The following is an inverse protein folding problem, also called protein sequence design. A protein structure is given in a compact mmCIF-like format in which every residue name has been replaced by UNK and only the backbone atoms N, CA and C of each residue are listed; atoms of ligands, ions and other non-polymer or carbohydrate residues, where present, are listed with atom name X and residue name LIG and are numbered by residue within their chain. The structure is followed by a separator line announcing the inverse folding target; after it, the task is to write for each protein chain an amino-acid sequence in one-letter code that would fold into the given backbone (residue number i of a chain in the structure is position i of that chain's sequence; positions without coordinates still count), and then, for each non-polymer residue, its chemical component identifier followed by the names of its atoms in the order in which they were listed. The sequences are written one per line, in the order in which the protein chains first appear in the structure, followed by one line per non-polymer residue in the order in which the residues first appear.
data_IF_027986983771
#
_entry.id   IF_027986983771
#
_cell.length_a   1.000
_cell.length_b   1.000
_cell.length_c   1.000
_cell.angle_alpha   90.00
_cell.angle_beta   90.00
_cell.angle_gamma   90.00
#
_symmetry.space_group_name_H-M   'P 1'
#
loop_
_entity.id
_entity.type
_entity.pdbx_description
1 polymer ?
#
# COMPACT_ATOMS: atom_id res chain seq x y z
N UNK A 1 5.67 -3.87 -12.69
CA UNK A 1 6.56 -3.27 -12.79
C UNK A 1 7.94 -3.44 -13.43
N UNK A 2 9.04 -3.40 -12.68
CA UNK A 2 10.25 -3.72 -12.68
C UNK A 2 10.49 -5.04 -13.68
N UNK A 3 9.79 -6.29 -14.14
CA UNK A 3 9.55 -6.79 -15.04
C UNK A 3 9.44 -6.54 -16.51
N UNK A 4 8.28 -5.59 -16.02
CA UNK A 4 7.46 -5.08 -17.55
C UNK A 4 8.76 -3.92 -18.07
N UNK A 5 9.33 -3.35 -17.00
CA UNK A 5 10.68 -2.52 -18.11
C UNK A 5 11.64 -3.01 -18.22
N UNK A 6 12.49 -4.10 -17.61
CA UNK A 6 13.32 -4.78 -18.28
C UNK A 6 12.60 -5.54 -19.33
N UNK A 7 11.56 -6.06 -19.58
CA UNK A 7 10.91 -6.86 -20.20
C UNK A 7 11.12 -5.22 -21.74
N UNK A 8 10.21 -4.47 -21.70
CA UNK A 8 10.45 -3.18 -22.61
C UNK A 8 11.90 -2.66 -22.72
N UNK A 9 13.02 -2.88 -22.02
CA UNK A 9 14.04 -2.87 -22.34
C UNK A 9 15.20 -4.08 -23.24
N UNK A 10 14.09 -4.74 -23.31
CA UNK A 10 14.74 -6.46 -23.85
C UNK A 10 15.24 -7.17 -23.09
N UNK A 11 15.49 -6.73 -22.05
CA UNK A 11 16.38 -7.22 -21.53
C UNK A 11 16.16 -8.74 -20.45
N UNK A 12 17.18 -9.91 -20.75
CA UNK A 12 16.20 -11.31 -20.51
C UNK A 12 16.05 -11.03 -18.93
N UNK A 13 14.48 -11.92 -18.76
CA UNK A 13 14.25 -11.91 -17.77
C UNK A 13 13.83 -13.84 -17.54
N UNK A 14 14.53 -13.98 -16.55
CA UNK A 14 14.52 -15.49 -16.18
C UNK A 14 13.27 -16.13 -15.39
N UNK A 15 12.79 -15.25 -14.34
CA UNK A 15 11.57 -15.54 -13.33
C UNK A 15 10.98 -14.50 -12.71
N UNK A 16 9.80 -14.60 -12.82
CA UNK A 16 8.94 -13.60 -11.75
C UNK A 16 8.32 -14.08 -10.65
N UNK A 17 8.53 -14.53 -9.24
CA UNK A 17 8.28 -14.96 -8.54
C UNK A 17 7.08 -13.99 -7.86
N UNK A 18 5.49 -14.03 -7.77
CA UNK A 18 4.95 -13.16 -6.82
C UNK A 18 4.63 -13.79 -5.43
N UNK A 19 5.07 -13.09 -4.32
CA UNK A 19 4.34 -14.20 -3.03
C UNK A 19 3.48 -13.44 -2.11
N UNK A 20 2.15 -14.11 -2.09
CA UNK A 20 1.01 -13.65 -1.66
C UNK A 20 0.50 -12.60 -2.65
N UNK A 21 0.69 -12.01 -3.81
CA UNK A 21 0.60 -10.57 -4.23
C UNK A 21 0.06 -10.34 -6.11
N UNK A 22 -0.28 -9.58 -5.86
CA UNK A 22 -0.37 -8.88 -7.30
C UNK A 22 -0.67 -7.72 -7.68
N UNK A 23 -0.77 -7.40 -8.98
CA UNK A 23 -1.12 -5.66 -9.36
C UNK A 23 -2.89 -5.20 -8.43
N UNK A 24 -3.40 -6.64 -8.84
CA UNK A 24 -4.88 -6.49 -8.26
C UNK A 24 -5.33 -5.94 -6.63
N UNK A 25 -4.44 -7.17 -6.45
CA UNK A 25 -4.33 -7.45 -4.61
C UNK A 25 -3.53 -6.22 -3.70
N UNK A 26 -2.65 -5.61 -4.58
CA UNK A 26 -2.39 -4.27 -3.82
C UNK A 26 -3.49 -3.57 -4.23
N UNK A 27 -4.10 -3.22 -5.15
CA UNK A 27 -5.33 -2.24 -5.16
C UNK A 27 -6.60 -2.78 -4.61
N UNK A 28 -6.77 -3.93 -4.15
CA UNK A 28 -8.30 -4.11 -3.71
C UNK A 28 -7.67 -3.71 -1.84
N UNK A 29 -6.18 -3.80 -1.39
CA UNK A 29 -5.88 -3.63 -0.28
C UNK A 29 -6.06 -1.71 0.20
N UNK A 30 -5.86 -1.01 -1.33
CA UNK A 30 -5.96 -0.03 -1.06
C UNK A 30 -7.24 0.91 -1.73
N UNK A 31 -7.94 -0.16 -2.03
CA UNK A 31 -9.43 0.44 -2.51
C UNK A 31 -10.08 1.25 -1.44
N UNK A 32 -10.03 0.94 -0.13
CA UNK A 32 -10.97 1.85 0.97
C UNK A 32 -10.02 3.32 1.16
N UNK A 33 -8.85 3.00 1.03
CA UNK A 33 -8.24 4.54 1.00
C UNK A 33 -8.40 5.14 -0.33
N UNK A 34 -8.40 4.39 -1.61
CA UNK A 34 -8.61 4.82 -2.99
C UNK A 34 -9.84 5.69 -3.05
N UNK A 35 -11.40 5.21 -2.10
CA UNK A 35 -12.06 5.48 -2.22
C UNK A 35 -12.62 7.09 -1.51
N UNK A 36 -11.50 7.19 -1.15
CA UNK A 36 -11.20 8.35 0.06
C UNK A 36 -10.23 9.64 -0.92
N UNK A 37 -9.29 9.03 -1.41
CA UNK A 37 -8.17 9.76 -2.38
C UNK A 37 -8.84 10.62 -3.64
N UNK A 38 -10.11 11.27 -3.41
CA UNK A 38 -10.69 11.86 -4.51
C UNK A 38 -10.05 13.31 -4.78
N UNK A 39 -9.88 13.56 -5.79
CA UNK A 39 -9.12 14.69 -5.94
C UNK A 39 -9.56 16.06 -5.51
N UNK A 40 -8.50 16.77 -4.76
CA UNK A 40 -9.19 17.80 -3.74
C UNK A 40 -9.17 17.43 -2.42
N UNK A 41 -9.85 16.37 -2.17
CA UNK A 41 -9.48 15.56 -0.26
C UNK A 41 -8.41 15.17 0.05
N UNK A 42 -7.25 16.18 -0.15
CA UNK A 42 -6.03 15.07 0.22
C UNK A 42 -5.14 15.34 1.37
N UNK A 43 -5.81 15.98 2.40
CA UNK A 43 -6.37 15.96 3.92
C UNK A 43 -6.75 14.94 4.57
N UNK A 44 -7.90 14.42 3.78
CA UNK A 44 -8.49 13.51 4.40
C UNK A 44 -7.57 11.82 4.09
N UNK A 45 -7.49 11.70 2.73
CA UNK A 45 -6.16 10.75 2.31
C UNK A 45 -5.27 10.75 3.25
N UNK A 46 -4.60 12.01 3.69
CA UNK A 46 -3.27 11.56 4.25
C UNK A 46 -3.50 11.26 5.81
N UNK A 47 -4.90 11.73 6.31
CA UNK A 47 -5.62 11.48 7.70
C UNK A 47 -5.57 10.11 8.03
N UNK A 48 -6.28 9.72 6.83
CA UNK A 48 -6.58 7.90 6.79
C UNK A 48 -5.97 7.37 6.56
N UNK A 49 -5.02 7.66 5.76
CA UNK A 49 -3.33 6.31 6.11
C UNK A 49 -2.45 6.91 7.24
N UNK A 50 -2.89 7.94 7.98
CA UNK A 50 -2.10 8.10 9.27
C UNK A 50 -2.81 6.99 9.62
N UNK A 51 -4.05 7.02 10.39
CA UNK A 51 -5.02 6.80 11.41
C UNK A 51 -4.58 5.21 11.12
N UNK A 52 -4.65 4.35 10.07
CA UNK A 52 -4.01 3.38 9.77
C UNK A 52 -2.75 2.49 10.20
N UNK A 53 -1.89 3.60 9.95
CA UNK A 53 -0.41 3.36 10.28
C UNK A 53 -0.20 3.40 12.28
N UNK A 54 -1.36 4.35 12.52
CA UNK A 54 -1.08 4.40 14.07
C UNK A 54 -1.85 3.43 14.52
N UNK A 55 -2.87 2.63 14.05
CA UNK A 55 -3.03 1.71 14.68
C UNK A 55 -2.49 0.27 14.40
N UNK A 56 -1.50 0.11 13.80
CA UNK A 56 -0.35 -0.76 13.73
C UNK A 56 0.08 -0.80 14.90
N UNK A 57 0.31 0.18 15.57
CA UNK A 57 1.62 0.78 16.78
C UNK A 57 0.42 0.34 18.35
N UNK A 58 -0.59 1.08 17.89
CA UNK A 58 -1.43 1.44 19.41
C UNK A 58 -3.02 1.20 19.23
N UNK A 59 -3.78 0.67 20.12
CA UNK A 59 -5.12 0.71 19.95
C UNK A 59 -5.93 1.47 20.23
N UNK A 60 -5.46 3.07 19.71
CA UNK A 60 -6.51 4.45 19.86
C UNK A 60 -7.53 4.28 18.38
N UNK A 61 -9.01 4.05 19.11
CA UNK A 61 -9.92 4.46 18.32
C UNK A 61 -10.17 5.13 16.91
N UNK A 62 -10.37 4.69 15.70
CA UNK A 62 -10.20 5.83 14.91
C UNK A 62 -10.89 7.22 14.83
N UNK A 63 -11.91 6.92 15.20
CA UNK A 63 -13.22 8.20 15.14
C UNK A 63 -12.13 9.66 15.84
N UNK A 64 -11.13 9.03 16.98
CA UNK A 64 -9.96 9.52 18.05
C UNK A 64 -9.06 10.18 17.21
N UNK A 65 -8.12 9.38 16.35
CA UNK A 65 -7.65 9.58 15.70
C UNK A 65 -8.17 10.72 14.55
N UNK A 66 -9.49 10.17 13.49
CA UNK A 66 -9.73 11.52 12.99
C UNK A 66 -9.59 12.82 13.04
N UNK A 67 -10.14 12.86 14.98
CA UNK A 67 -10.38 14.18 14.91
C UNK A 67 -9.01 14.85 15.44
N UNK A 68 -8.14 14.44 15.28
CA UNK A 68 -6.93 14.72 15.79
C UNK A 68 -6.48 15.15 14.72
N UNK A 69 -6.31 14.34 13.93
CA UNK A 69 -5.31 14.52 12.27
C UNK A 69 -5.63 15.33 11.59
N UNK A 70 -7.46 15.11 11.28
CA UNK A 70 -7.77 16.51 10.19
C UNK A 70 -7.74 17.37 10.19
N UNK A 71 -7.68 18.31 11.47
CA UNK A 71 -7.40 19.39 11.95
C UNK A 71 -6.46 20.07 11.13
N UNK A 72 -5.28 19.17 11.28
CA UNK A 72 -3.74 19.63 11.17
C UNK A 72 -3.32 20.23 9.88
N UNK A 73 -2.56 20.79 9.45
CA UNK A 73 -2.33 21.85 8.26
C UNK A 73 -2.01 21.38 7.19
N UNK A 74 -0.88 20.29 7.25
CA UNK A 74 -0.43 19.49 6.23
C UNK A 74 0.29 17.83 6.50
N UNK A 75 0.77 17.30 5.40
CA UNK A 75 1.13 15.84 5.94
C UNK A 75 2.07 15.84 6.96
N UNK A 76 3.47 16.89 7.28
CA UNK A 76 4.47 17.26 8.09
C UNK A 76 3.89 17.32 9.80
N UNK A 77 2.87 17.71 9.85
CA UNK A 77 2.21 17.93 10.89
C UNK A 77 1.09 17.00 11.44
N UNK A 78 0.81 16.00 10.82
CA UNK A 78 -0.08 14.85 11.02
C UNK A 78 1.08 13.94 11.02
N UNK A 79 2.20 13.71 10.48
CA UNK A 79 3.11 12.71 10.89
C UNK A 79 4.18 12.82 12.29
N UNK A 80 4.09 14.79 12.57
CA UNK A 80 4.69 14.52 13.60
C UNK A 80 3.73 13.91 14.99
N UNK A 81 2.81 14.64 14.59
CA UNK A 81 1.56 13.66 15.74
C UNK A 81 1.26 12.54 15.61
N UNK A 82 1.39 11.61 15.00
CA UNK A 82 1.69 10.42 14.63
C UNK A 82 2.99 10.03 14.98
N UNK A 83 3.89 10.78 15.13
CA UNK A 83 5.43 10.15 15.65
C UNK A 83 5.42 10.17 17.38
N UNK A 84 4.39 11.19 17.92
CA UNK A 84 4.51 11.44 19.02
C UNK A 84 3.70 10.27 19.78
N UNK A 85 2.09 10.34 19.26
CA UNK A 85 1.46 9.14 19.75
C UNK A 85 2.06 7.31 19.86
N UNK A 86 3.02 7.33 18.97
CA UNK A 86 3.65 5.57 19.12
C UNK A 86 4.89 5.98 19.65
N UNK A 87 5.69 6.59 19.96
CA UNK A 87 6.84 7.29 20.32
C UNK A 87 6.78 7.21 21.96
N UNK A 88 5.51 7.66 22.38
CA UNK A 88 4.91 7.93 23.71
C UNK A 88 4.77 6.14 24.39
N UNK A 89 4.35 5.26 23.61
CA UNK A 89 4.18 3.71 23.61
C UNK A 89 5.48 2.87 23.43
N UNK A 90 6.21 3.11 22.39
CA UNK A 90 6.89 1.93 21.56
C UNK A 90 8.54 3.11 22.18
N UNK A 91 9.18 3.11 23.28
CA UNK A 91 10.62 3.82 23.64
C UNK A 91 11.24 2.89 23.10
N UNK A 92 11.56 1.91 22.25
CA UNK A 92 12.48 1.47 21.49
C UNK A 92 12.67 1.55 19.99
N UNK A 93 11.62 2.63 19.54
CA UNK A 93 11.96 2.89 18.33
C UNK A 93 12.30 4.57 18.06
N UNK A 94 13.03 5.01 17.01
CA UNK A 94 13.60 6.03 17.30
C UNK A 94 12.64 6.72 15.93
N UNK A 95 12.79 8.33 16.71
CA UNK A 95 11.41 9.43 15.98
C UNK A 95 11.84 9.42 14.41
N UNK A 96 13.46 9.51 14.10
CA UNK A 96 13.73 9.25 12.33
C UNK A 96 12.51 8.44 11.87
N UNK A 97 12.89 7.18 12.66
CA UNK A 97 12.68 6.01 11.88
C UNK A 97 10.77 5.76 11.62
N UNK A 98 10.34 6.44 12.54
CA UNK A 98 8.64 6.81 12.96
C UNK A 98 8.63 7.70 12.08
N UNK A 99 8.89 8.79 11.93
CA UNK A 99 9.14 9.86 10.91
C UNK A 99 8.86 9.24 9.33
N UNK A 100 9.94 8.61 9.26
CA UNK A 100 10.16 8.11 7.62
C UNK A 100 9.36 6.99 7.41
N UNK A 101 8.53 6.15 8.00
CA UNK A 101 8.01 4.80 8.19
C UNK A 101 6.76 5.59 7.78
N UNK A 102 6.02 6.60 8.39
CA UNK A 102 4.88 7.22 8.73
C UNK A 102 4.35 8.19 7.34
N UNK A 103 5.66 8.85 6.73
CA UNK A 103 5.33 9.93 6.05
C UNK A 103 5.47 8.80 4.19
N UNK A 104 6.61 7.77 4.46
CA UNK A 104 6.64 6.54 3.24
C UNK A 104 5.26 6.00 3.33
N UNK A 105 4.59 5.81 3.90
CA UNK A 105 3.37 4.87 4.42
C UNK A 105 2.18 5.54 3.40
N UNK A 106 1.92 6.81 3.99
CA UNK A 106 1.27 7.52 2.74
C UNK A 106 1.49 7.34 1.36
N UNK A 107 2.87 7.51 1.08
CA UNK A 107 3.27 7.72 -0.36
C UNK A 107 3.12 6.39 -0.79
N UNK A 108 3.55 5.14 -0.31
CA UNK A 108 3.17 3.79 -1.08
C UNK A 108 1.89 3.64 -1.04
N UNK A 109 1.06 4.18 -0.40
CA UNK A 109 -0.58 3.64 -0.95
C UNK A 109 -0.84 4.57 -2.31
N UNK A 110 -0.80 6.05 -1.70
CA UNK A 110 -0.81 6.97 -2.80
C UNK A 110 -0.48 6.04 -4.26
N UNK A 111 0.56 5.70 -4.51
CA UNK A 111 1.61 5.17 -5.56
C UNK A 111 0.62 3.67 -5.85
N UNK A 112 0.78 3.15 -4.82
CA UNK A 112 -0.15 1.68 -5.58
C UNK A 112 -1.70 1.98 -5.37
N UNK A 113 -2.23 2.77 -5.14
CA UNK A 113 -3.49 2.76 -5.34
C UNK A 113 -3.73 3.50 -6.71
N UNK A 114 -3.01 3.71 -7.57
CA UNK A 114 -3.14 4.46 -8.82
C UNK A 114 -1.94 3.53 -9.60
N UNK A 115 -1.26 2.66 -9.06
CA UNK A 115 -0.76 1.49 -10.04
C UNK A 115 -1.50 0.67 -10.80
N UNK A 116 -1.26 1.08 -12.61
CA UNK A 116 -2.36 0.23 -13.34
C UNK A 116 -0.45 -0.23 -14.33
N UNK A 117 -0.52 -1.69 -14.36
CA UNK A 117 0.54 -1.36 -15.85
C UNK A 117 0.35 -1.11 -16.82
N UNK A 118 1.25 -0.58 -17.75
CA UNK A 118 1.25 -0.01 -19.06
C UNK A 118 0.79 -1.01 -20.24
N UNK A 119 1.57 -2.08 -19.71
CA UNK A 119 1.78 -3.19 -20.60
C UNK A 119 1.58 -4.53 -20.42
N UNK A 120 1.13 -5.52 -21.29
CA UNK A 120 1.34 -6.76 -20.75
C UNK A 120 2.24 -7.25 -20.20
N UNK A 121 2.63 -8.52 -19.61
CA UNK A 121 3.78 -9.12 -19.13
C UNK A 121 3.10 -10.57 -19.60
N UNK A 122 4.58 -10.72 -20.71
CA UNK A 122 4.99 -11.79 -21.71
C UNK A 122 5.48 -12.78 -20.93
N UNK A 123 6.01 -12.60 -20.01
CA UNK A 123 7.20 -13.19 -19.29
C UNK A 123 6.22 -14.73 -18.56
N UNK A 124 6.65 -15.97 -17.71
CA UNK A 124 5.97 -16.38 -17.05
C UNK A 124 6.64 -15.82 -15.02
N UNK A 125 5.38 -16.12 -14.91
CA UNK A 125 5.12 -15.93 -13.53
C UNK A 125 4.79 -17.03 -12.57
N UNK A 126 5.37 -17.28 -11.26
CA UNK A 126 5.16 -17.79 -10.16
C UNK A 126 4.47 -17.53 -9.42
N UNK A 127 3.35 -17.51 -9.20
CA UNK A 127 2.04 -17.12 -8.02
C UNK A 127 2.29 -18.03 -6.82
N UNK A 128 3.11 -17.61 -5.39
CA UNK A 128 2.95 -18.54 -4.53
C UNK A 128 1.75 -17.72 -3.36
N UNK A 129 0.32 -18.88 -3.52
CA UNK A 129 -0.42 -17.80 -2.40
C UNK A 129 -0.53 -18.68 -1.12
N UNK A 130 -0.80 -17.59 -0.09
CA UNK A 130 -0.87 -17.63 0.76
C UNK A 130 -2.18 -18.58 1.54
N UNK A 131 -1.87 -20.54 2.15
CA UNK A 131 -3.18 -21.06 2.00
C UNK A 131 -4.64 -20.74 3.39
N UNK A 132 -4.21 -19.86 4.03
CA UNK A 132 -5.05 -19.27 4.65
C UNK A 132 -4.96 -17.60 3.60
N UNK A 133 -6.67 -17.23 3.50
CA UNK A 133 -6.69 -15.92 2.83
C UNK A 133 -6.52 -14.80 4.32
N UNK A 134 -6.37 -13.79 3.25
CA UNK A 134 -6.16 -12.56 4.43
C UNK A 134 -7.82 -11.43 4.27
N UNK A 135 -8.68 -12.24 3.21
CA UNK A 135 -9.70 -11.50 3.30
C UNK A 135 -9.54 -10.28 1.72
N UNK A 136 -8.27 -9.83 1.50
CA UNK A 136 -8.28 -8.89 0.65
C UNK A 136 -7.52 -10.09 -0.90
N UNK A 137 -7.49 -11.10 -0.62
CA UNK A 137 -7.67 -11.90 -1.87
C UNK A 137 -8.89 -12.18 -2.40
N UNK A 138 -10.05 -12.12 -1.48
CA UNK A 138 -11.34 -13.09 -1.94
C UNK A 138 -11.71 -12.19 -2.93
N UNK A 139 -12.27 -13.02 -4.26
CA UNK A 139 -12.90 -12.58 -5.15
C UNK A 139 -11.77 -12.02 -6.43
N UNK A 140 -10.88 -11.93 -6.00
CA UNK A 140 -9.30 -11.85 -7.01
C UNK A 140 -9.65 -13.07 -7.72
N UNK A 141 -9.71 -14.25 -8.12
CA UNK A 141 -9.97 -15.40 -8.45
C UNK A 141 -8.49 -16.45 -7.96
N UNK A 142 -8.11 -17.48 -8.83
CA UNK A 142 -7.09 -18.48 -8.28
C UNK A 142 -5.76 -17.81 -8.31
N UNK A 143 -5.55 -16.69 -10.03
CA UNK A 143 -4.49 -16.19 -10.17
C UNK A 143 -4.31 -14.88 -9.59
N UNK A 144 -5.06 -14.26 -8.65
CA UNK A 144 -4.80 -13.10 -8.51
C UNK A 144 -4.83 -11.71 -9.53
N UNK A 145 -5.81 -12.34 -10.30
CA UNK A 145 -6.29 -11.70 -11.80
C UNK A 145 -4.84 -11.23 -13.00
N UNK A 146 -3.87 -12.02 -12.68
CA UNK A 146 -2.44 -11.77 -13.11
C UNK A 146 -3.37 -12.15 -14.34
N UNK A 147 -4.04 -12.43 -14.91
CA UNK A 147 -4.54 -13.16 -16.58
C UNK A 147 -4.99 -11.24 -17.33
N UNK A 148 -5.19 -10.70 -16.53
CA UNK A 148 -5.85 -9.27 -16.92
C UNK A 148 -4.29 -8.98 -17.13
N UNK A 149 -3.18 -8.86 -17.16
CA UNK A 149 -2.11 -8.10 -17.35
C UNK A 149 -0.83 -8.80 -17.70
N UNK A 150 -0.97 -9.99 -17.45
CA UNK A 150 -0.53 -10.84 -18.58
C UNK A 150 -0.77 -12.16 -19.06
N UNK A 151 0.20 -12.41 -20.38
CA UNK A 151 -0.19 -13.32 -21.11
C UNK A 151 0.57 -14.27 -21.51
N UNK A 152 1.62 -14.76 -20.81
CA UNK A 152 2.50 -15.48 -20.35
C UNK A 152 1.43 -16.69 -19.53
N UNK A 153 2.31 -17.87 -18.74
CA UNK A 153 2.69 -18.64 -18.01
C UNK A 153 2.01 -18.03 -16.30
N UNK A 154 0.91 -18.45 -16.00
CA UNK A 154 1.18 -18.62 -14.33
C UNK A 154 0.87 -19.72 -13.83
#
# INVERSE_FOLDING_TARGET
EMCSQLQEMQCPMEYLFLFDGSHSYVAAYTQSYRAKLTPGNESEAETEALCAFIQQFTSIEYNKLLETLLPLKDLEARVNHAVDLIACKHKGITCDTLHFAASSFYYKLKAAGCYIPSTKYHGNITLLKAKASSGYGDGLGADYKLHEVCDGKV
#
